data_IF_553200147323
#
_entry.id   IF_553200147323
#
_cell.length_a   1.000
_cell.length_b   1.000
_cell.length_c   1.000
_cell.angle_alpha   90.00
_cell.angle_beta   90.00
_cell.angle_gamma   90.00
#
_symmetry.space_group_name_H-M   'P 1'
#
loop_
_entity.id
_entity.type
_entity.pdbx_description
1 polymer ?
#
# COMPACT_ATOMS: atom_id res chain seq x y z
N UNK A 1 -24.15 -6.58 -7.06
CA UNK A 1 -24.64 -6.18 -8.38
C UNK A 1 -25.32 -4.63 -8.69
N UNK A 2 -25.79 -3.91 -7.13
CA UNK A 2 -26.08 -2.71 -7.41
C UNK A 2 -24.93 -1.65 -8.22
N UNK A 3 -24.03 -2.02 -7.53
CA UNK A 3 -22.74 -1.17 -7.99
C UNK A 3 -22.27 -1.24 -9.24
N UNK A 4 -22.36 -2.42 -9.90
CA UNK A 4 -22.07 -2.93 -11.12
C UNK A 4 -23.08 -2.51 -12.15
N UNK A 5 -24.36 -2.21 -11.83
CA UNK A 5 -25.44 -1.53 -12.12
C UNK A 5 -25.26 0.33 -12.26
N UNK A 6 -25.11 0.64 -11.25
CA UNK A 6 -24.73 2.36 -10.87
C UNK A 6 -23.37 2.87 -12.22
N UNK A 7 -22.47 1.91 -12.41
CA UNK A 7 -21.62 2.08 -13.02
C UNK A 7 -21.74 1.40 -14.52
N UNK A 8 -23.09 1.09 -14.71
CA UNK A 8 -23.07 0.36 -16.15
C UNK A 8 -23.28 1.67 -17.15
N UNK A 9 -23.80 2.93 -16.98
CA UNK A 9 -23.82 3.92 -18.02
C UNK A 9 -22.41 4.78 -18.33
N UNK A 10 -21.15 4.33 -17.27
CA UNK A 10 -19.75 4.92 -17.20
C UNK A 10 -19.11 3.75 -18.09
N UNK A 11 -19.26 2.60 -18.43
CA UNK A 11 -18.50 1.71 -18.61
C UNK A 11 -17.70 1.71 -19.49
N UNK A 12 -18.16 2.51 -21.01
CA UNK A 12 -17.92 2.49 -22.01
C UNK A 12 -16.50 3.46 -22.27
N UNK A 13 -16.54 4.92 -21.08
CA UNK A 13 -15.54 5.81 -21.01
C UNK A 13 -14.78 5.42 -20.46
N UNK A 14 -15.37 4.10 -19.39
CA UNK A 14 -14.03 3.50 -18.30
C UNK A 14 -13.11 3.03 -19.07
N UNK A 15 -13.36 1.96 -19.91
CA UNK A 15 -12.72 1.16 -20.66
C UNK A 15 -11.89 1.88 -21.76
N UNK A 16 -12.07 2.98 -22.16
CA UNK A 16 -11.21 3.79 -23.10
C UNK A 16 -10.32 4.23 -22.09
N UNK A 17 -10.69 4.38 -20.93
CA UNK A 17 -9.65 5.42 -20.28
C UNK A 17 -8.39 4.34 -19.96
N UNK A 18 -8.62 3.22 -19.77
CA UNK A 18 -7.94 2.14 -18.96
C UNK A 18 -7.33 1.72 -20.48
N UNK A 19 -7.92 1.70 -21.21
CA UNK A 19 -6.91 1.31 -22.44
C UNK A 19 -6.06 2.36 -22.95
N UNK A 20 -6.25 3.81 -22.75
CA UNK A 20 -4.99 4.53 -22.83
C UNK A 20 -3.94 4.93 -21.80
N UNK A 21 -4.70 4.54 -20.89
CA UNK A 21 -3.81 5.61 -19.52
C UNK A 21 -3.56 4.20 -18.35
N UNK A 22 -4.27 3.13 -18.41
CA UNK A 22 -3.68 2.23 -17.69
C UNK A 22 -4.63 2.31 -16.21
N UNK A 23 -4.51 1.76 -15.03
CA UNK A 23 -5.24 2.19 -13.84
C UNK A 23 -3.61 2.59 -12.74
N UNK A 24 -3.80 3.00 -11.94
CA UNK A 24 -2.75 3.49 -10.96
C UNK A 24 -2.00 2.00 -10.26
N UNK A 25 -0.76 2.13 -9.95
CA UNK A 25 -0.01 1.21 -9.45
C UNK A 25 1.03 1.71 -8.67
N UNK A 26 1.86 0.85 -7.95
CA UNK A 26 3.36 1.50 -7.23
C UNK A 26 4.00 0.28 -7.74
N UNK A 27 5.05 0.61 -7.40
CA UNK A 27 6.38 -0.38 -7.69
C UNK A 27 7.39 -0.02 -6.29
N UNK A 28 7.77 -1.44 -5.81
CA UNK A 28 9.11 -1.69 -4.86
C UNK A 28 10.11 -1.47 -5.57
N UNK A 29 10.47 -1.99 -6.57
CA UNK A 29 11.79 -2.16 -7.57
C UNK A 29 12.78 -1.45 -7.11
N UNK A 30 12.95 -0.14 -6.87
CA UNK A 30 14.00 0.81 -6.34
C UNK A 30 14.16 1.10 -5.05
N UNK A 31 13.35 0.69 -4.04
CA UNK A 31 13.35 0.47 -2.77
C UNK A 31 13.94 -0.64 -1.56
N UNK A 32 14.13 -1.54 -2.08
CA UNK A 32 14.54 -2.59 -1.45
C UNK A 32 15.80 -2.68 -0.39
N UNK A 33 15.95 -3.47 0.83
CA UNK A 33 16.88 -2.80 1.37
C UNK A 33 18.45 -3.64 0.87
N UNK A 34 19.48 -2.87 1.18
CA UNK A 34 20.49 -3.37 1.16
C UNK A 34 21.46 -2.81 -0.41
N UNK A 35 20.40 -2.28 -1.39
CA UNK A 35 20.73 -1.34 -2.49
C UNK A 35 21.60 -0.19 -2.67
N UNK A 36 22.55 0.05 -2.67
CA UNK A 36 23.62 1.04 -2.94
C UNK A 36 22.97 2.50 -3.63
N UNK A 37 23.32 3.26 -3.12
CA UNK A 37 22.36 4.83 -3.60
C UNK A 37 22.75 5.12 -4.93
N UNK A 38 23.68 4.59 -5.72
CA UNK A 38 23.19 4.76 -7.33
C UNK A 38 22.96 4.10 -7.68
N UNK A 39 22.59 2.40 -7.13
CA UNK A 39 21.35 1.83 -7.52
C UNK A 39 19.70 1.75 -7.46
N UNK A 40 19.60 2.88 -6.50
CA UNK A 40 18.66 3.35 -6.22
C UNK A 40 17.92 4.08 -6.77
N UNK A 41 18.95 5.44 -7.06
CA UNK A 41 18.67 6.60 -8.05
C UNK A 41 18.63 6.04 -9.18
N UNK A 42 19.18 5.57 -10.20
CA UNK A 42 18.96 4.30 -11.40
C UNK A 42 17.75 3.87 -11.86
N UNK A 43 17.27 3.37 -10.13
CA UNK A 43 16.18 3.00 -10.64
C UNK A 43 15.39 3.60 -10.00
N UNK A 44 15.09 4.67 -9.81
CA UNK A 44 14.02 5.30 -9.46
C UNK A 44 13.83 6.50 -10.57
N UNK A 45 14.59 6.67 -11.10
CA UNK A 45 15.09 7.48 -12.74
C UNK A 45 14.26 6.48 -13.46
N UNK A 46 14.56 5.27 -13.60
CA UNK A 46 14.11 4.50 -15.17
C UNK A 46 12.59 4.27 -14.78
N UNK A 47 12.07 4.13 -13.43
CA UNK A 47 10.90 3.72 -13.49
C UNK A 47 10.29 5.21 -13.40
N UNK A 48 10.41 6.71 -13.21
CA UNK A 48 9.88 7.69 -13.76
C UNK A 48 10.01 7.93 -15.19
N UNK A 49 11.06 7.63 -15.91
CA UNK A 49 10.68 7.60 -17.76
C UNK A 49 9.87 6.57 -17.67
N UNK A 50 9.10 5.54 -17.44
CA UNK A 50 8.35 5.01 -17.82
C UNK A 50 6.76 5.30 -17.38
N UNK A 51 7.14 7.11 -16.04
CA UNK A 51 5.87 7.14 -16.10
C UNK A 51 5.23 6.94 -14.57
N UNK A 52 6.00 6.43 -13.88
CA UNK A 52 5.39 5.73 -12.36
C UNK A 52 5.31 6.80 -11.32
N UNK A 53 4.02 6.80 -10.87
CA UNK A 53 3.98 7.81 -9.61
C UNK A 53 4.00 7.64 -8.45
N UNK A 54 3.83 6.33 -8.02
CA UNK A 54 3.91 5.67 -6.49
C UNK A 54 4.91 4.20 -6.54
N UNK A 55 6.09 4.96 -5.36
CA UNK A 55 6.88 4.33 -5.05
C UNK A 55 6.89 4.16 -3.68
N UNK A 56 7.64 2.86 -3.38
CA UNK A 56 7.79 1.79 -2.14
C UNK A 56 8.85 1.64 -1.60
N UNK A 57 9.08 2.26 -0.43
CA UNK A 57 10.29 1.37 0.07
C UNK A 57 10.41 0.47 0.94
N UNK A 58 11.37 -0.49 1.60
CA UNK A 58 11.06 -1.40 2.75
C UNK A 58 11.91 -0.48 3.48
N UNK A 59 11.39 -0.81 4.79
CA UNK A 59 11.87 0.46 6.02
C UNK A 59 12.11 -1.10 7.22
N UNK A 60 12.93 -0.72 8.26
CA UNK A 60 12.99 -1.42 9.58
C UNK A 60 14.44 -2.78 9.74
N UNK A 61 15.33 -2.15 9.10
CA UNK A 61 16.69 -2.66 9.00
C UNK A 61 17.49 -1.90 9.56
N UNK A 62 17.72 -0.66 9.94
CA UNK A 62 18.17 0.17 10.59
C UNK A 62 17.72 1.92 10.59
N UNK A 63 17.11 2.33 11.72
CA UNK A 63 16.47 3.94 11.44
C UNK A 63 17.55 5.15 10.72
N UNK A 64 18.80 5.33 10.84
CA UNK A 64 19.69 5.95 10.19
C UNK A 64 19.64 5.69 8.85
N UNK A 65 19.60 3.95 8.20
CA UNK A 65 19.62 4.24 6.89
C UNK A 65 18.44 4.21 6.34
N UNK A 66 16.98 3.53 7.13
CA UNK A 66 15.71 4.35 6.74
C UNK A 66 15.52 5.78 6.41
N UNK A 67 16.24 6.76 7.29
CA UNK A 67 16.27 8.01 6.97
C UNK A 67 17.32 8.40 5.48
N UNK A 68 18.45 7.84 5.49
CA UNK A 68 18.97 8.40 4.15
C UNK A 68 18.41 8.05 3.73
N UNK A 69 18.36 6.68 3.37
CA UNK A 69 17.23 5.99 1.64
C UNK A 69 15.80 6.70 1.27
N UNK A 70 14.90 7.46 2.55
CA UNK A 70 13.77 7.95 2.25
C UNK A 70 14.31 9.57 1.93
N UNK A 71 15.37 10.05 2.14
CA UNK A 71 15.82 11.21 1.35
C UNK A 71 16.20 11.06 0.06
N UNK A 72 16.77 10.24 0.21
CA UNK A 72 17.02 10.28 -1.51
C UNK A 72 16.37 9.68 -2.25
N UNK A 73 14.88 9.07 -1.98
CA UNK A 73 13.79 8.42 -2.62
C UNK A 73 13.28 9.64 -2.76
N UNK A 74 13.17 10.57 -1.79
CA UNK A 74 12.39 11.86 -1.77
C UNK A 74 12.76 13.11 -2.69
N UNK A 75 14.03 13.11 -2.54
CA UNK A 75 14.77 13.80 -3.45
C UNK A 75 14.61 13.71 -5.19
N UNK A 76 14.76 12.22 -5.41
CA UNK A 76 14.61 11.97 -6.67
C UNK A 76 13.11 12.05 -7.34
N UNK A 77 12.35 11.48 -6.56
CA UNK A 77 10.89 11.44 -7.15
C UNK A 77 9.90 13.12 -6.64
N UNK A 78 10.38 13.73 -6.23
CA UNK A 78 10.06 15.17 -5.88
C UNK A 78 8.74 15.64 -5.01
N UNK A 79 8.32 16.12 -4.94
CA UNK A 79 7.17 16.32 -3.83
C UNK A 79 5.39 15.67 -4.33
N UNK A 80 5.23 15.74 -6.01
CA UNK A 80 3.95 15.22 -6.34
C UNK A 80 3.91 13.59 -6.08
N UNK A 81 5.04 12.98 -6.50
CA UNK A 81 4.69 11.56 -6.32
C UNK A 81 4.94 11.01 -5.16
N UNK A 82 3.90 9.58 -4.81
CA UNK A 82 3.85 9.23 -3.42
C UNK A 82 4.87 8.70 -3.19
N UNK A 83 5.62 8.41 -1.83
CA UNK A 83 6.11 7.17 -0.72
C UNK A 83 5.33 7.05 -0.04
N UNK A 84 5.91 5.13 0.08
CA UNK A 84 5.13 3.91 1.15
C UNK A 84 6.10 3.63 1.57
N UNK A 85 6.02 2.98 2.85
CA UNK A 85 7.05 2.85 3.31
C UNK A 85 6.74 1.21 4.13
N UNK A 86 7.44 0.51 3.58
CA UNK A 86 6.95 -0.97 4.18
C UNK A 86 7.70 -1.21 5.29
N UNK A 87 7.90 -2.22 6.11
CA UNK A 87 8.21 -2.47 7.44
C UNK A 87 8.48 -3.96 7.81
N UNK A 88 7.31 -4.69 6.94
CA UNK A 88 7.25 -6.10 6.96
C UNK A 88 7.14 -6.80 8.17
N UNK A 89 6.20 -5.94 9.24
CA UNK A 89 5.90 -6.48 10.86
C UNK A 89 7.06 -6.24 12.07
N UNK A 90 8.34 -5.88 11.09
CA UNK A 90 9.93 -6.03 12.00
C UNK A 90 9.54 -5.61 13.39
N UNK A 91 7.97 -4.29 13.56
CA UNK A 91 8.61 -3.62 14.51
C UNK A 91 7.64 -4.01 15.78
N UNK A 92 7.97 -3.39 17.21
CA UNK A 92 6.45 -3.70 17.79
C UNK A 92 5.94 -2.09 17.81
N UNK A 93 4.80 -2.02 18.55
CA UNK A 93 4.27 -0.77 18.62
C UNK A 93 4.89 0.34 18.75
N UNK A 94 5.67 0.40 19.79
CA UNK A 94 6.26 1.45 20.43
C UNK A 94 7.63 1.64 19.45
N UNK A 95 8.13 1.11 19.25
CA UNK A 95 8.95 0.93 17.76
C UNK A 95 8.80 1.59 16.77
N UNK A 96 7.16 1.00 15.95
CA UNK A 96 7.35 1.82 14.89
C UNK A 96 6.61 3.16 14.91
N UNK A 97 6.06 4.07 15.99
CA UNK A 97 5.50 4.89 16.54
C UNK A 97 7.11 6.26 16.65
N UNK A 98 7.85 5.49 17.24
CA UNK A 98 9.58 5.94 17.32
C UNK A 98 10.02 6.51 16.22
N UNK A 99 9.96 4.87 15.03
CA UNK A 99 10.64 5.47 14.25
C UNK A 99 9.67 6.39 13.14
N UNK A 100 8.16 6.09 12.90
CA UNK A 100 7.87 7.22 12.09
C UNK A 100 7.65 8.40 12.43
N UNK A 101 7.99 8.84 13.57
CA UNK A 101 8.19 10.26 13.89
C UNK A 101 9.38 11.00 13.26
N UNK A 102 10.61 10.14 12.60
CA UNK A 102 11.26 10.99 12.02
C UNK A 102 11.31 11.08 10.85
N UNK A 103 10.74 9.61 10.38
CA UNK A 103 10.51 9.07 8.68
C UNK A 103 9.15 10.26 8.09
N UNK A 104 8.35 10.90 9.01
CA UNK A 104 7.50 11.55 8.82
C UNK A 104 7.82 12.80 8.16
N UNK A 105 8.88 13.40 8.21
CA UNK A 105 9.29 14.32 7.75
C UNK A 105 9.62 14.08 5.84
N UNK A 106 9.38 13.02 5.50
CA UNK A 106 9.40 12.41 3.56
C UNK A 106 8.06 12.76 3.57
N UNK A 107 7.25 12.94 4.39
CA UNK A 107 5.81 12.77 3.61
C UNK A 107 5.27 11.13 2.95
N UNK A 108 5.78 10.35 3.49
CA UNK A 108 5.06 9.14 3.24
C UNK A 108 3.78 8.81 3.10
N UNK A 109 2.90 8.72 2.27
CA UNK A 109 1.39 8.56 2.05
C UNK A 109 1.02 7.30 3.11
N UNK A 110 1.52 6.31 3.48
CA UNK A 110 0.90 5.25 4.07
C UNK A 110 2.96 4.52 4.64
N UNK A 111 2.53 3.86 5.85
CA UNK A 111 3.49 2.55 6.30
C UNK A 111 2.04 1.54 6.08
N UNK A 112 3.45 0.60 5.72
CA UNK A 112 2.61 -0.39 5.44
C UNK A 112 3.15 -1.79 6.47
N UNK A 113 2.33 -2.59 7.33
CA UNK A 113 2.52 -3.79 8.13
C UNK A 113 3.52 -3.23 9.22
N UNK A 114 3.43 -1.98 9.99
CA UNK A 114 4.48 -1.47 10.92
C UNK A 114 4.27 -2.59 11.83
N UNK A 115 3.65 -3.57 12.38
CA UNK A 115 3.69 -4.53 13.37
C UNK A 115 2.70 -5.69 13.23
N UNK A 116 2.73 -7.07 14.07
CA UNK A 116 2.21 -7.85 13.40
C UNK A 116 0.97 -7.84 13.26
N UNK A 117 1.12 -8.28 12.09
CA UNK A 117 -0.33 -8.48 11.20
C UNK A 117 -1.67 -8.89 11.79
N UNK A 118 -1.84 -9.65 12.73
CA UNK A 118 -2.64 -10.01 13.94
C UNK A 118 -2.56 -9.13 15.27
N UNK A 119 -2.26 -8.04 15.52
CA UNK A 119 -2.22 -7.02 15.99
C UNK A 119 -2.91 -5.66 15.85
N UNK A 120 -4.24 -6.05 15.92
CA UNK A 120 -5.41 -5.05 15.66
C UNK A 120 -5.50 -3.53 16.42
N UNK A 121 -5.31 -3.50 17.74
CA UNK A 121 -4.96 -2.70 18.71
C UNK A 121 -3.40 -2.05 18.62
N UNK A 122 -2.74 -2.88 18.46
CA UNK A 122 -1.56 -1.94 18.03
C UNK A 122 -1.33 -1.14 16.91
N UNK A 123 -1.88 -1.83 15.86
CA UNK A 123 -2.23 -0.72 14.60
C UNK A 123 -3.05 0.16 14.60
N UNK A 124 -3.78 0.19 15.65
CA UNK A 124 -4.89 1.57 15.97
C UNK A 124 -4.13 2.18 16.95
N UNK A 125 -3.42 1.84 17.71
CA UNK A 125 -2.80 2.57 18.99
C UNK A 125 -1.21 3.47 17.55
N UNK A 126 -0.72 2.65 16.90
CA UNK A 126 0.21 3.21 15.94
C UNK A 126 -0.36 4.12 15.41
N UNK A 127 -1.87 3.90 14.29
CA UNK A 127 -1.98 5.19 13.58
C UNK A 127 -2.80 6.26 14.22
N UNK A 128 -3.11 6.25 15.52
CA UNK A 128 -3.21 7.54 16.49
C UNK A 128 -2.52 8.26 17.33
N UNK A 129 -1.09 7.77 16.94
CA UNK A 129 -0.25 8.44 17.04
C UNK A 129 0.52 8.86 15.91
N UNK A 130 0.70 8.26 14.38
CA UNK A 130 1.57 9.02 13.81
C UNK A 130 0.84 9.85 12.55
N UNK A 131 -0.26 10.13 12.89
CA UNK A 131 -0.50 10.86 11.87
C UNK A 131 -0.04 12.13 11.66
N UNK A 132 0.12 12.43 10.40
CA UNK A 132 -0.81 12.50 9.28
C UNK A 132 -0.86 11.26 8.46
N UNK A 133 0.59 10.40 8.44
CA UNK A 133 0.64 9.37 7.93
C UNK A 133 -0.09 8.09 8.26
N UNK A 134 -0.55 7.53 6.61
CA UNK A 134 -1.63 6.54 6.95
C UNK A 134 -1.23 5.47 7.23
N UNK A 135 -2.19 4.49 7.78
CA UNK A 135 -1.58 2.77 8.38
C UNK A 135 -1.92 2.12 7.17
N UNK A 136 -1.15 1.13 6.30
CA UNK A 136 -1.81 0.16 5.47
C UNK A 136 -1.44 -1.33 6.37
N UNK A 137 -2.32 -2.21 6.14
CA UNK A 137 -2.02 -3.65 5.48
C UNK A 137 -3.03 -4.62 5.60
N UNK A 138 -2.72 -5.83 5.40
CA UNK A 138 -3.91 -6.83 4.98
C UNK A 138 -3.00 -8.03 3.72
N UNK A 139 -1.58 -7.65 3.49
CA UNK A 139 -0.90 -9.10 2.89
C UNK A 139 -1.15 -10.66 3.86
N UNK A 140 -0.68 -10.52 4.55
CA UNK A 140 -1.09 -11.44 5.51
C UNK A 140 -2.96 -11.49 6.20
N UNK A 141 -3.72 -10.89 6.04
CA UNK A 141 -5.07 -11.13 6.24
C UNK A 141 -4.95 -11.95 5.99
N UNK A 142 -6.10 -13.48 6.48
CA UNK A 142 -6.45 -14.53 5.84
C UNK A 142 -8.13 -14.99 5.55
N UNK A 143 -8.25 -13.76 6.11
CA UNK A 143 -10.22 -13.89 6.00
C UNK A 143 -10.75 -12.66 6.39
N UNK A 144 -11.99 -12.52 5.33
CA UNK A 144 -12.76 -11.09 5.84
C UNK A 144 -13.25 -10.66 6.98
N UNK A 145 -12.97 -11.57 8.22
CA UNK A 145 -13.29 -11.28 9.72
C UNK A 145 -12.53 -10.56 9.89
N UNK A 146 -10.87 -10.63 9.93
CA UNK A 146 -9.80 -10.02 10.35
C UNK A 146 -10.30 -8.63 9.53
N UNK A 147 -10.20 -8.29 8.78
CA UNK A 147 -10.18 -7.36 7.38
C UNK A 147 -11.85 -6.31 8.64
N UNK A 148 -12.28 -7.16 8.90
CA UNK A 148 -13.88 -6.53 8.98
C UNK A 148 -13.18 -5.49 10.83
N UNK A 149 -12.41 -6.52 10.95
CA UNK A 149 -11.99 -5.89 12.43
C UNK A 149 -11.07 -4.66 12.26
N UNK A 150 -9.68 -5.09 11.69
CA UNK A 150 -9.41 -3.87 11.44
C UNK A 150 -10.21 -2.37 10.94
N UNK A 151 -11.09 -2.63 10.10
CA UNK A 151 -11.73 -1.30 9.97
C UNK A 151 -12.57 -1.30 10.63
N UNK A 152 -13.60 -1.98 12.12
CA UNK A 152 -14.25 -1.06 12.39
C UNK A 152 -14.09 -0.88 13.18
N UNK A 153 -12.30 -1.16 13.97
CA UNK A 153 -11.87 -0.72 14.96
C UNK A 153 -10.89 0.26 15.04
N UNK A 154 -10.88 0.94 13.33
CA UNK A 154 -10.58 2.20 12.96
C UNK A 154 -8.78 1.99 13.15
N UNK A 155 -8.08 1.11 12.61
CA UNK A 155 -6.78 0.13 12.55
C UNK A 155 -6.15 0.74 11.49
N UNK A 156 -7.09 0.76 10.28
CA UNK A 156 -5.90 1.17 9.18
C UNK A 156 -6.86 2.13 8.46
N UNK A 157 -6.01 2.94 7.52
CA UNK A 157 -6.83 3.77 6.57
C UNK A 157 -6.89 3.23 5.19
N UNK A 158 -5.98 2.38 4.80
CA UNK A 158 -5.89 1.41 3.57
C UNK A 158 -6.07 0.32 3.72
N UNK A 159 -6.97 -0.47 2.42
CA UNK A 159 -6.90 -1.78 3.15
C UNK A 159 -6.25 -2.55 1.52
N UNK A 160 -5.24 -3.89 2.03
CA UNK A 160 -4.05 -4.42 1.05
C UNK A 160 -4.66 -5.77 0.86
N UNK A 161 -5.46 -6.31 0.18
CA UNK A 161 -5.55 -7.07 0.01
C UNK A 161 -5.01 -7.99 -0.77
N UNK A 162 -4.57 -9.65 -0.38
CA UNK A 162 -4.11 -10.55 -1.06
C UNK A 162 -4.83 -11.62 -1.35
N UNK A 163 -4.57 -11.74 -3.03
CA UNK A 163 -5.20 -12.89 -3.90
C UNK A 163 -4.84 -14.56 -3.04
N UNK A 164 -3.23 -14.70 -2.62
CA UNK A 164 -3.15 -15.92 -1.94
C UNK A 164 -3.55 -16.06 -0.86
N UNK A 165 -4.00 -14.58 -0.05
CA UNK A 165 -4.23 -15.59 0.89
C UNK A 165 -5.64 -15.12 1.70
N UNK A 166 -6.59 -14.50 0.83
CA UNK A 166 -7.66 -14.51 0.80
C UNK A 166 -8.37 -15.89 0.18
N UNK A 167 -9.57 -16.43 0.82
CA UNK A 167 -9.79 -17.73 0.37
C UNK A 167 -10.87 -17.92 -0.98
N UNK A 168 -10.18 -16.81 -1.84
CA UNK A 168 -10.33 -16.75 -3.26
C UNK A 168 -11.39 -15.43 -3.79
N UNK A 169 -11.77 -15.43 -4.79
CA UNK A 169 -12.83 -14.24 -5.44
C UNK A 169 -13.66 -13.45 -4.70
N UNK A 170 -14.35 -14.59 -4.19
CA UNK A 170 -15.47 -13.83 -3.01
C UNK A 170 -15.02 -13.60 -2.04
N UNK A 171 -14.46 -13.65 -1.24
CA UNK A 171 -13.81 -13.25 0.18
C UNK A 171 -13.30 -12.39 -0.56
N UNK A 172 -12.26 -11.74 -1.59
CA UNK A 172 -11.98 -10.45 -1.42
C UNK A 172 -12.94 -9.72 -2.22
N UNK A 173 -13.88 -10.02 -2.86
CA UNK A 173 -14.57 -8.92 -3.26
C UNK A 173 -15.79 -8.56 -2.18
N UNK A 174 -15.97 -9.17 -0.77
CA UNK A 174 -16.30 -9.25 0.39
C UNK A 174 -15.75 -8.24 1.14
N UNK A 175 -14.08 -8.12 1.28
CA UNK A 175 -13.50 -7.13 1.71
C UNK A 175 -13.20 -6.22 1.17
N UNK A 176 -13.14 -5.74 -0.34
CA UNK A 176 -13.62 -4.51 -1.21
C UNK A 176 -14.68 -3.73 -0.96
N UNK A 177 -15.91 -4.54 -0.64
CA UNK A 177 -16.99 -3.94 -0.60
C UNK A 177 -17.19 -3.66 0.53
N UNK A 178 -16.83 -3.82 1.80
CA UNK A 178 -16.85 -3.60 3.00
C UNK A 178 -15.42 -2.05 2.93
N UNK A 179 -14.83 -2.37 2.33
CA UNK A 179 -13.81 -1.39 2.13
C UNK A 179 -14.35 0.11 1.38
N UNK A 180 -15.05 -0.42 0.48
CA UNK A 180 -15.81 0.65 -0.04
C UNK A 180 -17.58 0.98 0.62
N UNK A 181 -17.41 0.38 1.64
CA UNK A 181 -18.99 0.83 2.85
C UNK A 181 -18.27 1.92 3.66
N UNK A 182 -17.45 1.68 4.13
CA UNK A 182 -16.29 2.38 5.11
C UNK A 182 -15.84 3.70 4.24
N UNK A 183 -15.52 3.40 3.21
CA UNK A 183 -15.30 4.96 2.76
C UNK A 183 -13.42 4.87 2.67
N UNK A 184 -12.78 3.28 2.59
CA UNK A 184 -11.42 3.49 3.02
C UNK A 184 -10.94 2.92 1.43
N UNK A 185 -9.99 3.47 1.38
CA UNK A 185 -9.10 3.31 -0.47
C UNK A 185 -8.43 1.78 0.10
N UNK A 186 -8.42 1.04 -1.39
CA UNK A 186 -7.78 -0.55 -1.63
C UNK A 186 -6.86 -0.20 -2.14
N UNK A 187 -5.59 -0.84 -1.77
CA UNK A 187 -4.53 -0.88 -2.27
C UNK A 187 -4.01 -2.17 -2.48
N UNK A 188 -4.32 -2.72 -3.38
CA UNK A 188 -4.09 -4.43 -3.36
C UNK A 188 -2.34 -4.68 -3.45
N UNK A 189 -1.85 -5.86 -2.37
CA UNK A 189 -0.80 -6.19 -2.32
C UNK A 189 -0.55 -7.65 -3.82
N UNK A 190 0.62 -7.57 -4.38
CA UNK A 190 1.06 -8.31 -5.09
C UNK A 190 2.79 -8.46 -5.25
N UNK A 191 3.10 -10.03 -5.36
CA UNK A 191 4.11 -10.07 -5.26
C UNK A 191 3.66 -12.05 -5.32
N UNK A 192 5.79 -12.22 -6.21
CA UNK A 192 5.96 -13.50 -7.03
C UNK A 192 5.27 -13.92 -8.31
N UNK A 193 5.72 -15.26 -8.47
CA UNK A 193 5.22 -15.49 -9.88
C UNK A 193 3.37 -15.42 -10.20
N UNK A 194 2.89 -14.82 -11.11
CA UNK A 194 1.22 -15.30 -11.45
C UNK A 194 0.57 -13.73 -10.49
N UNK A 195 0.93 -13.50 -9.40
CA UNK A 195 0.29 -13.13 -8.64
C UNK A 195 -0.21 -11.51 -9.08
N UNK A 196 0.66 -10.80 -9.97
CA UNK A 196 0.52 -9.44 -10.17
C UNK A 196 -1.00 -9.98 -11.77
N UNK A 197 -0.28 -10.68 -12.43
CA UNK A 197 -1.64 -11.04 -13.44
C UNK A 197 -2.85 -11.07 -12.99
N UNK A 198 -2.66 -11.77 -11.74
CA UNK A 198 -4.32 -12.12 -10.95
C UNK A 198 -4.68 -10.78 -10.41
N UNK A 199 -4.17 -10.37 -9.52
CA UNK A 199 -4.48 -8.66 -8.78
C UNK A 199 -4.96 -7.71 -9.67
N UNK A 200 -4.17 -7.50 -10.96
CA UNK A 200 -4.74 -6.33 -11.44
C UNK A 200 -6.12 -6.28 -12.17
N UNK A 201 -6.53 -7.70 -12.07
CA UNK A 201 -8.10 -7.32 -12.00
C UNK A 201 -8.81 -6.94 -11.11
N UNK A 202 -8.31 -7.54 -10.11
CA UNK A 202 -9.42 -7.16 -9.17
C UNK A 202 -9.44 -5.29 -8.43
N UNK A 203 -8.14 -4.75 -9.15
CA UNK A 203 -7.45 -3.29 -9.17
C UNK A 203 -8.25 -2.56 -9.94
N UNK A 204 -8.69 -3.53 -11.40
CA UNK A 204 -9.75 -2.62 -12.54
C UNK A 204 -11.41 -2.46 -11.74
N UNK A 205 -11.69 -3.53 -10.84
CA UNK A 205 -12.65 -3.22 -10.14
C UNK A 205 -12.80 -2.38 -9.30
N UNK A 206 -11.65 -2.15 -8.45
CA UNK A 206 -11.50 -1.08 -7.81
C UNK A 206 -11.68 0.18 -7.96
N UNK A 207 -10.97 0.62 -8.86
CA UNK A 207 -10.86 1.69 -9.63
C UNK A 207 -11.53 1.93 -11.12
#
# INVERSE_FOLDING_TARGET
>A
RERLEEKRAGRAARIAEMRSNGFPAYTTSAGWLGYSDDKMRGLIRAAIAEGWTHFKMKVGGNLADDIRRARIIREEIGPDRKLMMDANQVWGVKQAIDHMAPLAQFDPWFIEEPTSPDDVEGHRKIREAIGPVKVATGEMCQNRILFKQFMMRGAIDVVQIDSCRLGGVNEILAVMLMAAKLGLPVCPHAGGVGLCEYVQHLSMIDY
#
